data_IF_751048059494
#
_entry.id   IF_751048059494
#
_cell.length_a   1.000
_cell.length_b   1.000
_cell.length_c   1.000
_cell.angle_alpha   90.00
_cell.angle_beta   90.00
_cell.angle_gamma   90.00
#
_symmetry.space_group_name_H-M   'P 1'
#
loop_
_entity.id
_entity.type
_entity.pdbx_description
1 polymer ?
#
# COMPACT_ATOMS: atom_id res chain seq x y z
N UNK A 1 -8.06 -7.67 -10.54
CA UNK A 1 -7.36 -6.86 -9.42
C UNK A 1 -8.46 -7.13 -8.60
N UNK A 2 -7.72 -8.03 -7.10
CA UNK A 2 -8.79 -8.48 -6.25
C UNK A 2 -9.00 -7.50 -5.34
N UNK A 3 -10.24 -7.21 -4.74
CA UNK A 3 -10.82 -6.08 -3.51
C UNK A 3 -10.10 -6.28 -2.45
N UNK A 4 -9.31 -7.38 -2.04
CA UNK A 4 -8.40 -8.26 -1.12
C UNK A 4 -7.27 -7.00 -1.25
N UNK A 5 -6.39 -6.86 -2.41
CA UNK A 5 -5.17 -6.45 -2.23
C UNK A 5 -5.56 -5.07 -2.36
N UNK A 6 -6.47 -4.08 -2.95
CA UNK A 6 -6.93 -2.62 -2.64
C UNK A 6 -7.00 -2.72 -0.81
N UNK A 7 -7.81 -3.39 -0.30
CA UNK A 7 -7.31 -3.21 0.83
C UNK A 7 -6.61 -3.65 1.55
N UNK A 8 -5.73 -5.13 1.38
CA UNK A 8 -4.30 -4.93 2.30
C UNK A 8 -3.17 -4.84 1.89
N UNK A 9 -2.90 -3.85 0.82
CA UNK A 9 -1.98 -3.42 0.17
C UNK A 9 -2.30 -2.04 -0.20
N UNK A 10 -3.10 -1.04 -0.18
CA UNK A 10 -3.48 0.15 -1.20
C UNK A 10 -3.07 -0.01 -2.35
N UNK A 11 -3.81 -1.11 -3.19
CA UNK A 11 -3.09 -1.10 -4.47
C UNK A 11 -4.40 -0.18 -5.84
N UNK A 12 -4.02 -0.02 -6.47
CA UNK A 12 -4.77 1.02 -7.30
C UNK A 12 -5.26 -0.01 -8.32
N UNK A 13 -5.80 0.51 -8.80
CA UNK A 13 -6.92 0.12 -10.19
C UNK A 13 -5.93 0.02 -11.69
N UNK A 14 -5.54 -0.84 -12.15
CA UNK A 14 -5.36 -1.04 -13.40
C UNK A 14 -5.93 -1.09 -14.55
N UNK A 15 -5.51 0.10 -15.43
CA UNK A 15 -6.57 0.04 -16.75
C UNK A 15 -5.68 -0.31 -17.69
N UNK A 16 -6.18 -1.63 -18.59
CA UNK A 16 -5.82 -1.92 -19.84
C UNK A 16 -5.61 -1.01 -20.72
N UNK A 17 -4.22 -0.27 -21.40
CA UNK A 17 -4.26 0.15 -22.58
C UNK A 17 -3.30 -0.43 -22.85
N UNK A 18 -3.44 -1.75 -23.62
CA UNK A 18 -2.39 -2.55 -24.52
C UNK A 18 -1.40 -3.30 -23.65
N UNK A 19 -1.06 -3.16 -22.36
CA UNK A 19 0.08 -3.43 -21.89
C UNK A 19 -0.08 -5.75 -21.79
N UNK A 20 -1.64 -5.74 -21.32
CA UNK A 20 -2.52 -7.32 -20.63
C UNK A 20 -2.09 -7.88 -22.32
N UNK A 21 -2.18 -7.42 -23.38
CA UNK A 21 -2.34 -7.95 -24.68
C UNK A 21 -1.06 -7.69 -25.07
N UNK A 22 0.08 -7.09 -24.91
CA UNK A 22 1.28 -7.90 -25.11
C UNK A 22 1.76 -8.73 -24.01
N UNK A 23 1.48 -9.00 -22.90
CA UNK A 23 2.02 -9.98 -21.92
C UNK A 23 1.06 -11.17 -22.74
N UNK A 24 -0.09 -11.24 -23.29
CA UNK A 24 -0.45 -12.16 -23.63
C UNK A 24 0.10 -12.88 -24.95
N UNK A 25 0.24 -11.82 -26.26
CA UNK A 25 1.16 -12.09 -27.07
C UNK A 25 2.64 -12.54 -26.70
N UNK A 26 2.73 -12.85 -25.48
CA UNK A 26 4.41 -12.78 -25.02
C UNK A 26 5.61 -12.22 -25.39
N UNK A 27 5.41 -10.55 -25.96
CA UNK A 27 5.96 -9.56 -26.01
C UNK A 27 6.53 -8.88 -25.06
N UNK A 28 5.73 -9.46 -24.20
CA UNK A 28 6.58 -8.91 -22.50
C UNK A 28 6.50 -9.95 -21.61
N UNK A 29 7.46 -10.33 -21.24
CA UNK A 29 7.83 -11.50 -20.35
C UNK A 29 7.78 -11.18 -18.70
N UNK A 30 6.73 -12.05 -18.33
CA UNK A 30 6.12 -11.90 -16.84
C UNK A 30 7.72 -12.82 -16.33
N UNK A 31 8.43 -12.31 -14.81
CA UNK A 31 9.65 -12.52 -14.01
C UNK A 31 8.85 -12.94 -12.73
N UNK A 32 8.67 -13.86 -11.81
CA UNK A 32 8.46 -13.47 -10.38
C UNK A 32 9.79 -13.01 -9.56
N UNK A 33 9.15 -11.73 -8.96
CA UNK A 33 10.76 -10.98 -8.27
C UNK A 33 11.32 -12.25 -7.31
N UNK A 34 10.78 -13.09 -6.53
CA UNK A 34 11.43 -14.15 -6.05
C UNK A 34 11.80 -14.82 -6.12
N UNK A 35 12.36 -15.05 -7.86
CA UNK A 35 13.18 -15.70 -8.38
C UNK A 35 14.12 -15.25 -8.84
N UNK A 36 14.41 -13.81 -8.93
CA UNK A 36 15.64 -13.09 -8.84
C UNK A 36 16.30 -12.96 -7.62
N UNK A 37 17.56 -13.96 -7.99
CA UNK A 37 18.91 -13.90 -6.87
C UNK A 37 19.40 -12.91 -6.79
N UNK A 38 19.66 -11.95 -7.55
CA UNK A 38 20.78 -11.17 -7.81
C UNK A 38 20.38 -10.21 -8.80
N UNK A 39 20.73 -8.67 -8.56
CA UNK A 39 20.90 -7.73 -9.51
C UNK A 39 22.63 -7.36 -10.14
N UNK A 40 22.27 -7.13 -11.08
CA UNK A 40 23.96 -6.79 -11.52
C UNK A 40 24.33 -5.54 -12.13
N UNK A 41 24.95 -5.13 -12.59
CA UNK A 41 25.02 -3.84 -13.46
C UNK A 41 24.40 -3.58 -15.16
N UNK A 42 24.17 -4.92 -15.50
CA UNK A 42 23.94 -5.34 -16.63
C UNK A 42 22.91 -6.35 -17.04
N UNK A 43 22.19 -6.71 -15.92
CA UNK A 43 21.27 -7.66 -15.72
C UNK A 43 20.74 -8.17 -14.53
N UNK A 44 20.45 -9.27 -14.30
CA UNK A 44 19.74 -10.17 -13.06
C UNK A 44 20.07 -11.25 -13.32
N UNK A 45 20.42 -12.47 -11.98
CA UNK A 45 20.44 -13.97 -11.96
C UNK A 45 18.93 -14.09 -11.60
N UNK A 46 18.34 -14.39 -12.33
CA UNK A 46 17.08 -15.19 -12.25
C UNK A 46 17.21 -17.01 -12.93
N UNK A 47 16.70 -17.89 -11.87
CA UNK A 47 17.01 -19.21 -11.78
C UNK A 47 18.23 -19.83 -11.94
N UNK A 48 19.13 -19.05 -11.77
CA UNK A 48 20.65 -19.57 -11.59
C UNK A 48 20.97 -18.97 -13.22
N UNK A 49 20.11 -18.43 -13.82
CA UNK A 49 20.63 -17.98 -15.26
C UNK A 49 20.97 -16.08 -15.53
N UNK A 50 21.77 -15.82 -15.89
CA UNK A 50 22.01 -14.60 -15.98
C UNK A 50 21.06 -13.85 -17.40
N UNK A 51 20.00 -12.98 -17.05
CA UNK A 51 19.39 -12.38 -17.88
C UNK A 51 20.08 -10.79 -18.31
N UNK A 52 19.91 -10.52 -19.24
CA UNK A 52 20.81 -9.07 -19.59
C UNK A 52 19.59 -7.95 -20.17
N UNK A 53 19.99 -6.66 -19.55
CA UNK A 53 19.08 -5.60 -19.31
C UNK A 53 19.56 -4.19 -19.49
N UNK A 54 19.00 -3.82 -20.32
CA UNK A 54 19.54 -2.01 -20.72
C UNK A 54 19.24 -1.29 -19.50
N UNK A 55 18.28 -1.64 -18.69
CA UNK A 55 17.92 -0.80 -17.70
C UNK A 55 16.83 -1.43 -16.50
N UNK A 56 16.99 -0.90 -15.58
CA UNK A 56 15.95 -1.15 -14.42
C UNK A 56 14.73 0.32 -14.18
N UNK A 57 13.79 -0.31 -14.13
CA UNK A 57 12.37 0.81 -13.90
C UNK A 57 11.97 0.02 -12.27
N UNK A 58 12.20 0.90 -10.88
CA UNK A 58 11.62 -0.40 -9.68
C UNK A 58 10.61 0.71 -9.47
N UNK A 59 9.12 0.33 -9.48
CA UNK A 59 8.35 0.81 -9.80
C UNK A 59 7.43 -0.10 -8.22
N UNK A 60 8.23 -0.09 -7.36
CA UNK A 60 8.02 -0.57 -5.88
C UNK A 60 6.98 -0.03 -5.23
N UNK A 61 6.34 0.75 -5.35
CA UNK A 61 5.66 1.56 -4.64
C UNK A 61 5.83 2.63 -3.37
N UNK A 62 5.15 3.10 -2.33
CA UNK A 62 5.41 4.23 -1.47
C UNK A 62 5.30 3.06 0.57
N UNK A 63 5.98 3.90 0.98
CA UNK A 63 6.10 3.36 2.37
C UNK A 63 4.62 3.98 2.83
N UNK A 64 4.46 3.09 3.66
CA UNK A 64 3.07 3.00 4.20
C UNK A 64 3.02 4.49 5.09
N UNK A 65 1.79 4.73 5.57
CA UNK A 65 1.16 6.17 6.42
C UNK A 65 1.93 6.53 7.59
N UNK A 66 2.22 5.43 8.12
CA UNK A 66 2.71 5.39 9.42
C UNK A 66 4.27 5.53 9.41
N UNK A 67 5.32 6.01 7.98
CA UNK A 67 6.62 6.29 7.83
C UNK A 67 6.42 7.59 7.98
N UNK A 68 5.18 8.41 7.33
CA UNK A 68 4.79 10.02 7.90
C UNK A 68 4.57 10.06 9.09
N UNK A 69 4.24 9.57 9.80
CA UNK A 69 4.11 9.68 10.99
C UNK A 69 5.02 9.12 11.98
N UNK A 70 6.21 8.89 11.89
CA UNK A 70 7.23 8.82 13.08
C UNK A 70 8.22 9.52 12.04
N UNK A 71 8.29 9.91 10.72
CA UNK A 71 8.66 11.39 10.52
C UNK A 71 8.07 13.09 11.02
N UNK A 72 6.85 13.13 11.08
CA UNK A 72 6.71 14.32 11.52
C UNK A 72 6.57 14.40 13.06
N UNK A 73 5.90 13.02 13.81
CA UNK A 73 5.83 13.18 15.57
C UNK A 73 6.48 11.75 16.17
N UNK A 74 7.90 11.75 15.31
CA UNK A 74 8.33 10.53 16.20
C UNK A 74 8.07 9.20 16.73
N UNK A 75 8.91 8.88 17.10
CA UNK A 75 8.77 7.09 17.06
C UNK A 75 7.47 6.86 18.17
N UNK A 76 7.82 7.69 19.33
CA UNK A 76 6.13 7.58 20.30
C UNK A 76 5.47 7.03 19.68
N UNK A 77 5.21 8.34 19.37
CA UNK A 77 3.90 8.46 18.33
C UNK A 77 3.33 7.80 17.35
N UNK A 78 4.27 7.17 16.72
CA UNK A 78 4.51 6.19 15.70
C UNK A 78 3.95 4.69 16.02
N UNK A 79 4.81 4.44 17.45
CA UNK A 79 4.31 2.99 17.90
C UNK A 79 3.13 2.77 18.52
N UNK A 80 3.07 3.86 19.52
CA UNK A 80 1.54 4.30 19.96
C UNK A 80 0.18 4.02 18.73
N UNK A 81 0.10 4.73 17.25
CA UNK A 81 -0.40 4.36 16.91
C UNK A 81 -0.24 3.09 15.80
N UNK A 82 0.88 3.01 15.98
CA UNK A 82 1.13 1.35 15.02
C UNK A 82 0.59 1.29 13.14
N UNK A 83 0.66 0.44 12.53
CA UNK A 83 0.20 0.12 11.30
C UNK A 83 -1.22 0.85 10.92
N UNK A 84 -1.26 1.72 9.67
CA UNK A 84 -2.14 2.58 9.03
C UNK A 84 -2.26 1.37 8.06
N UNK A 85 -3.83 1.74 7.58
CA UNK A 85 -3.90 0.70 6.63
C UNK A 85 -3.76 -0.83 6.83
N UNK A 86 -4.01 -1.69 6.02
CA UNK A 86 -4.23 -2.99 6.05
C UNK A 86 -5.47 -3.41 6.99
N UNK A 87 -5.70 -4.57 6.79
CA UNK A 87 -6.96 -5.38 7.46
C UNK A 87 -6.37 -6.16 8.54
N UNK A 88 -7.57 -5.60 9.31
CA UNK A 88 -7.40 -6.50 10.56
C UNK A 88 -7.91 -7.65 10.65
N UNK A 89 -7.61 -9.09 10.96
CA UNK A 89 -8.08 -9.70 10.65
C UNK A 89 -8.72 -10.51 11.93
N UNK A 90 -8.98 -9.78 13.12
CA UNK A 90 -9.41 -10.13 14.09
C UNK A 90 -10.72 -9.09 14.40
N UNK A 91 -10.59 -7.80 14.29
CA UNK A 91 -11.47 -7.16 14.03
C UNK A 91 -12.74 -6.55 12.76
N UNK A 92 -11.89 -7.31 11.80
CA UNK A 92 -12.75 -7.25 10.37
C UNK A 92 -12.59 -5.84 9.78
N UNK A 93 -11.72 -4.84 10.31
CA UNK A 93 -11.89 -3.53 9.83
C UNK A 93 -10.49 -3.05 9.46
N UNK A 94 -10.13 -2.11 8.60
CA UNK A 94 -9.13 -1.27 8.31
C UNK A 94 -8.28 -0.58 9.87
N UNK A 95 -6.74 -1.21 10.18
CA UNK A 95 -6.10 -0.98 10.82
C UNK A 95 -6.02 1.03 10.89
N UNK A 96 -6.45 1.92 11.56
CA UNK A 96 -6.47 2.84 12.07
C UNK A 96 -6.99 3.91 11.18
N UNK A 97 -7.79 3.74 9.90
CA UNK A 97 -8.32 4.03 9.33
C UNK A 97 -10.16 4.64 9.63
N UNK A 98 -10.02 5.53 9.87
CA UNK A 98 -11.80 6.11 9.94
C UNK A 98 -11.90 5.66 11.09
N UNK A 99 -11.37 5.51 11.58
CA UNK A 99 -11.32 5.07 13.37
C UNK A 99 -10.29 6.40 14.87
N UNK A 100 -11.11 5.32 15.77
CA UNK A 100 -9.66 6.31 16.95
C UNK A 100 -9.08 5.37 16.84
N UNK A 101 -7.45 6.32 16.65
CA UNK A 101 -6.15 5.73 17.23
C UNK A 101 -5.66 5.55 18.74
N UNK A 102 -5.09 5.28 19.14
CA UNK A 102 -4.42 5.13 20.33
C UNK A 102 -3.58 6.52 20.37
N UNK A 103 -3.49 7.32 19.56
CA UNK A 103 -2.76 8.72 20.08
C UNK A 103 -3.86 9.55 20.34
N UNK A 104 -4.60 10.07 20.89
CA UNK A 104 -5.04 11.34 21.26
C UNK A 104 -5.37 12.46 20.30
N UNK A 105 -6.26 12.75 19.45
CA UNK A 105 -6.11 13.84 18.85
C UNK A 105 -5.37 13.46 17.06
N UNK A 106 -5.29 12.09 16.73
CA UNK A 106 -4.65 11.91 15.82
C UNK A 106 -5.23 10.75 14.77
N UNK A 107 -6.04 11.02 13.74
CA UNK A 107 -6.62 10.30 13.04
C UNK A 107 -6.78 10.38 11.72
N UNK A 108 -6.84 9.32 10.82
CA UNK A 108 -6.49 8.92 9.50
C UNK A 108 -7.77 8.77 8.45
N UNK A 109 -7.52 9.38 7.26
CA UNK A 109 -8.52 9.24 6.10
C UNK A 109 -7.51 8.73 4.84
N UNK A 110 -8.13 8.08 4.00
CA UNK A 110 -7.43 7.41 3.03
C UNK A 110 -8.27 6.73 2.18
N UNK A 111 -8.24 6.46 0.93
CA UNK A 111 -8.91 5.60 -0.22
C UNK A 111 -9.43 6.44 -0.81
N UNK A 112 -10.51 5.89 -2.01
CA UNK A 112 -11.04 6.28 -2.84
C UNK A 112 -11.94 7.70 -2.19
N UNK A 113 -12.04 8.54 -3.03
CA UNK A 113 -13.16 10.15 -2.59
C UNK A 113 -14.67 8.92 -2.23
N UNK A 114 -15.31 7.60 -2.94
CA UNK A 114 -16.03 6.98 -2.29
C UNK A 114 -16.31 7.25 -0.74
N UNK A 115 -15.06 6.16 -0.85
CA UNK A 115 -14.44 5.93 0.73
C UNK A 115 -14.37 7.14 1.44
N UNK A 116 -13.65 7.84 1.69
CA UNK A 116 -14.04 9.00 2.41
C UNK A 116 -15.11 9.72 2.64
N UNK A 117 -15.72 9.80 1.45
CA UNK A 117 -17.31 10.31 1.35
C UNK A 117 -18.14 9.80 2.28
N UNK A 118 -18.12 8.30 2.72
CA UNK A 118 -18.83 7.48 3.11
C UNK A 118 -18.57 7.63 4.67
N UNK A 119 -17.11 7.06 4.94
CA UNK A 119 -16.52 7.19 6.22
C UNK A 119 -16.57 8.23 6.98
N UNK A 120 -15.91 9.50 6.18
CA UNK A 120 -15.97 10.91 7.01
C UNK A 120 -17.09 11.27 7.88
N UNK A 121 -18.24 10.31 7.69
CA UNK A 121 -19.57 10.94 8.26
C UNK A 121 -19.18 10.27 10.28
N UNK A 122 -19.04 8.94 9.88
CA UNK A 122 -18.40 8.08 10.85
C UNK A 122 -17.50 8.96 11.87
N UNK A 123 -16.17 9.00 11.42
CA UNK A 123 -15.30 9.91 11.79
C UNK A 123 -15.24 11.02 12.80
N UNK A 124 -16.43 12.08 11.67
CA UNK A 124 -16.90 12.98 12.41
C UNK A 124 -17.71 12.86 13.63
N UNK A 125 -18.03 11.71 13.99
CA UNK A 125 -19.02 11.58 14.97
C UNK A 125 -18.07 11.09 15.97
N UNK A 126 -16.99 10.26 15.64
CA UNK A 126 -16.25 9.87 16.39
C UNK A 126 -15.08 11.16 17.52
N UNK A 127 -15.04 12.12 16.53
CA UNK A 127 -14.54 13.42 17.03
C UNK A 127 -15.18 13.71 17.54
N UNK A 128 -16.20 14.47 16.99
CA UNK A 128 -17.46 15.23 17.77
C UNK A 128 -17.32 14.79 19.42
N UNK A 129 -17.56 13.43 19.52
CA UNK A 129 -17.66 12.94 21.07
C UNK A 129 -16.19 13.08 21.94
N UNK A 130 -15.46 13.02 21.26
CA UNK A 130 -13.70 12.98 22.28
C UNK A 130 -13.75 14.72 22.39
N UNK A 131 -14.63 15.85 21.85
CA UNK A 131 -14.10 16.92 22.14
C UNK A 131 -14.94 17.46 22.95
N UNK A 132 -16.03 16.74 23.35
CA UNK A 132 -17.06 16.69 24.62
C UNK A 132 -16.61 16.40 25.79
#
# INVERSE_FOLDING_TARGET
MCIRDSLTRGGGYYFNVGASNLVADQKIKLIQFSDIKEFLSDGIIHNSKKLEYDSFIFATGYEGQEYMVKKFFGNEVANKVGRIWNFNSKKQELNNMFVKTNQQGLWFIAGSLAQCRIFSKYLSFQISKELK
#
